data_IF_126800342509
#
_entry.id   IF_126800342509
#
_cell.length_a   1.000
_cell.length_b   1.000
_cell.length_c   1.000
_cell.angle_alpha   90.00
_cell.angle_beta   90.00
_cell.angle_gamma   90.00
#
_symmetry.space_group_name_H-M   'P 1'
#
loop_
_entity.id
_entity.type
_entity.pdbx_description
1 polymer ?
#
# COMPACT_ATOMS: atom_id res chain seq x y z
N UNK A 1 -1.73 -12.57 -24.59
CA UNK A 1 -1.24 -11.66 -23.91
C UNK A 1 -1.13 -12.17 -22.34
N UNK A 2 -0.18 -12.83 -21.76
CA UNK A 2 -0.31 -13.07 -20.49
C UNK A 2 0.29 -11.89 -19.40
N UNK A 3 -0.74 -11.37 -18.60
CA UNK A 3 -0.27 -10.15 -17.71
C UNK A 3 -0.04 -10.79 -16.15
N UNK A 4 1.92 -11.36 -16.47
CA UNK A 4 2.33 -12.19 -15.27
C UNK A 4 2.61 -10.41 -14.20
N UNK A 5 1.48 -10.66 -13.34
CA UNK A 5 1.62 -9.86 -12.32
C UNK A 5 2.59 -10.17 -11.47
N UNK A 6 4.17 -10.01 -11.27
CA UNK A 6 4.73 -10.70 -10.52
C UNK A 6 4.91 -9.96 -9.08
N UNK A 7 3.84 -10.72 -8.33
CA UNK A 7 3.02 -10.03 -7.21
C UNK A 7 4.62 -10.42 -6.01
N UNK A 8 5.10 -9.97 -5.89
CA UNK A 8 6.51 -9.66 -4.59
C UNK A 8 6.04 -9.50 -3.38
N UNK A 9 6.39 -10.22 -2.75
CA UNK A 9 6.02 -10.42 -0.93
C UNK A 9 6.86 -9.75 0.00
N UNK A 10 7.27 -9.59 1.13
CA UNK A 10 8.16 -9.82 1.99
C UNK A 10 8.46 -10.80 2.97
N UNK A 11 9.31 -11.22 2.57
CA UNK A 11 9.76 -12.58 3.89
C UNK A 11 9.74 -12.20 5.23
N UNK A 12 9.78 -11.12 5.59
CA UNK A 12 9.80 -11.03 6.98
C UNK A 12 8.10 -10.54 7.58
N UNK A 13 7.45 -9.86 6.90
CA UNK A 13 6.56 -9.54 7.86
C UNK A 13 5.57 -9.66 6.80
N UNK A 14 5.03 -10.41 5.65
CA UNK A 14 4.18 -10.90 4.76
C UNK A 14 3.18 -10.29 4.28
N UNK A 15 3.79 -9.13 3.72
CA UNK A 15 3.21 -7.82 3.16
C UNK A 15 3.04 -7.76 1.84
N UNK A 16 2.47 -7.98 0.49
CA UNK A 16 2.57 -7.57 -0.88
C UNK A 16 3.27 -6.10 -0.45
N UNK A 17 4.42 -6.09 -1.76
CA UNK A 17 5.35 -5.12 -1.85
C UNK A 17 4.82 -4.70 -3.07
N UNK A 18 4.51 -3.27 -3.19
CA UNK A 18 3.89 -2.29 -4.46
C UNK A 18 4.82 -0.91 -4.85
N UNK A 19 6.28 -1.44 -4.06
CA UNK A 19 6.72 -0.43 -4.05
C UNK A 19 8.16 -1.22 -3.95
N UNK A 20 9.28 -0.09 -4.24
CA UNK A 20 10.81 -1.04 -4.37
C UNK A 20 11.36 -1.93 -3.12
N UNK A 21 11.39 -3.43 -3.45
CA UNK A 21 11.82 -3.82 -2.62
C UNK A 21 13.40 -3.64 -1.86
N UNK A 22 14.17 -4.29 -0.67
CA UNK A 22 14.89 -4.40 -0.20
C UNK A 22 15.45 -5.69 -0.56
N UNK A 23 16.41 -6.02 -0.94
CA UNK A 23 17.20 -7.43 -1.43
C UNK A 23 18.11 -8.05 -0.64
N UNK A 24 18.38 -9.42 0.08
CA UNK A 24 18.98 -9.49 0.89
C UNK A 24 19.56 -11.15 0.46
N UNK A 25 20.77 -11.19 -0.80
CA UNK A 25 20.41 -12.38 -1.17
C UNK A 25 19.39 -12.73 -1.92
N UNK A 26 18.70 -13.94 -1.35
CA UNK A 26 17.21 -14.42 -1.99
C UNK A 26 16.22 -14.15 -1.62
N UNK A 27 16.07 -13.11 -0.44
CA UNK A 27 14.81 -12.69 0.37
C UNK A 27 14.67 -11.39 0.16
N UNK A 28 13.20 -11.01 0.47
CA UNK A 28 13.08 -9.97 -0.56
C UNK A 28 12.34 -9.12 0.88
N UNK A 29 11.89 -7.73 1.50
CA UNK A 29 12.19 -7.72 2.28
C UNK A 29 11.15 -5.62 2.01
N UNK A 30 10.14 -5.66 2.91
CA UNK A 30 9.49 -4.37 2.30
C UNK A 30 9.74 -3.22 2.94
N UNK A 31 10.78 -2.96 4.10
CA UNK A 31 11.14 -2.24 4.84
C UNK A 31 12.56 -2.31 5.63
N UNK A 32 13.64 -1.66 6.02
CA UNK A 32 14.73 -2.07 6.52
C UNK A 32 14.50 -2.61 8.15
N UNK A 33 13.59 -2.31 8.42
CA UNK A 33 13.24 -3.44 9.71
C UNK A 33 12.99 -4.86 9.25
N UNK A 34 12.70 -4.97 8.84
CA UNK A 34 11.67 -6.79 7.83
C UNK A 34 13.18 -7.35 7.97
N UNK A 35 14.14 -6.20 6.77
CA UNK A 35 15.46 -6.62 6.53
C UNK A 35 16.61 -7.12 8.13
N UNK A 36 16.80 -6.41 9.26
CA UNK A 36 17.32 -6.77 10.19
C UNK A 36 16.18 -7.43 11.17
N UNK A 37 15.20 -8.02 11.05
CA UNK A 37 14.50 -8.83 11.95
C UNK A 37 14.23 -8.10 12.91
N UNK A 38 13.82 -6.97 12.88
CA UNK A 38 12.88 -5.81 13.96
C UNK A 38 11.30 -5.71 13.24
N UNK A 39 10.68 -6.28 14.70
CA UNK A 39 8.90 -5.73 14.50
C UNK A 39 8.44 -4.03 13.71
N UNK A 40 7.80 -4.72 13.23
CA UNK A 40 7.31 -3.59 11.48
C UNK A 40 5.67 -2.99 11.58
N UNK A 41 5.46 -2.04 10.95
CA UNK A 41 3.90 -1.75 10.92
C UNK A 41 3.82 -1.58 9.80
N UNK A 42 3.95 -2.53 8.82
CA UNK A 42 3.93 -2.17 7.42
C UNK A 42 2.79 -2.84 6.80
N UNK A 43 1.72 -3.88 7.80
CA UNK A 43 0.47 -4.04 7.32
C UNK A 43 -0.25 -2.76 7.60
N UNK A 44 -0.80 -2.09 8.70
CA UNK A 44 -1.31 -0.68 8.51
C UNK A 44 -1.32 -0.01 7.49
N UNK A 45 -0.52 0.46 6.46
CA UNK A 45 -0.31 1.24 5.59
C UNK A 45 -1.43 0.55 4.21
N UNK A 46 -1.97 -0.53 3.98
CA UNK A 46 -2.58 -1.27 3.07
C UNK A 46 -3.63 -0.65 3.11
N UNK A 47 -4.42 0.12 4.06
CA UNK A 47 -5.83 -0.05 4.31
C UNK A 47 -6.50 1.30 4.39
N UNK A 48 -5.59 2.53 4.35
CA UNK A 48 -5.60 3.88 4.69
C UNK A 48 -5.82 3.75 3.10
N UNK A 49 -6.88 3.53 2.58
CA UNK A 49 -7.30 4.36 1.21
C UNK A 49 -8.29 5.75 1.84
N UNK A 50 -7.76 6.36 1.37
CA UNK A 50 -8.54 7.86 2.35
C UNK A 50 -10.10 7.89 1.73
N UNK A 51 -10.94 7.59 2.53
CA UNK A 51 -12.21 7.79 2.40
C UNK A 51 -12.97 9.64 2.11
N UNK A 52 -11.45 10.20 2.03
CA UNK A 52 -11.95 11.62 2.00
C UNK A 52 -12.32 12.02 0.12
N UNK A 53 -12.63 10.94 -0.82
CA UNK A 53 -12.66 11.28 -1.57
C UNK A 53 -14.57 11.38 -2.13
N UNK A 54 -15.23 11.57 -1.07
CA UNK A 54 -16.65 11.55 -1.16
C UNK A 54 -17.13 12.66 -0.97
N UNK A 55 -16.88 13.66 -1.05
CA UNK A 55 -17.62 15.18 -0.31
C UNK A 55 -17.19 16.32 -1.05
N UNK A 56 -16.63 16.30 -2.51
CA UNK A 56 -16.41 17.43 -2.74
C UNK A 56 -17.10 17.45 -4.44
N UNK A 57 -18.25 17.48 -4.00
CA UNK A 57 -19.60 17.83 -5.05
C UNK A 57 -20.66 18.67 -4.67
N UNK A 58 -20.48 19.97 -5.58
CA UNK A 58 -21.91 20.70 -5.84
C UNK A 58 -21.77 21.99 -4.77
N UNK A 59 -20.86 23.12 -5.15
CA UNK A 59 -21.95 24.07 -4.51
C UNK A 59 -22.68 24.24 -6.13
N UNK A 60 -24.11 25.33 -6.05
CA UNK A 60 -24.78 25.31 -7.36
C UNK A 60 -26.13 24.76 -7.01
N UNK A 61 -26.82 25.82 -6.63
CA UNK A 61 -28.51 25.75 -7.30
C UNK A 61 -29.84 26.02 -6.78
N UNK A 62 -30.00 27.49 -6.77
CA UNK A 62 -31.94 27.63 -6.47
C UNK A 62 -32.84 26.69 -5.59
N UNK A 63 -33.75 27.96 -4.66
CA UNK A 63 -34.89 27.71 -4.38
C UNK A 63 -35.50 29.09 -4.53
N UNK A 64 -36.31 29.29 -5.19
CA UNK A 64 -36.72 30.64 -5.75
C UNK A 64 -38.33 30.35 -4.91
N UNK A 65 -38.85 31.43 -4.63
CA UNK A 65 -40.11 32.10 -3.91
C UNK A 65 -40.03 33.55 -4.14
#
# INVERSE_FOLDING_TARGET
MAWHADTLWCDGCGVEIYWTPLEKGQLVFCCRRCLIGEECDCEDFQDEYPSNLASQEGSDSQTGA
#
